data_IF_293359686566
#
_entry.id   IF_293359686566
#
_cell.length_a   1.000
_cell.length_b   1.000
_cell.length_c   1.000
_cell.angle_alpha   90.00
_cell.angle_beta   90.00
_cell.angle_gamma   90.00
#
_symmetry.space_group_name_H-M   'P 1'
#
loop_
_entity.id
_entity.type
_entity.pdbx_description
1 polymer ?
#
# COMPACT_ATOMS: atom_id res chain seq x y z
N UNK A 1 35.20 -15.31 80.75
CA UNK A 1 33.77 -14.83 81.67
C UNK A 1 32.92 -14.37 80.99
N UNK A 2 31.61 -14.72 80.96
CA UNK A 2 30.02 -13.98 81.20
C UNK A 2 29.81 -12.78 79.90
N UNK A 3 28.47 -12.04 79.42
CA UNK A 3 27.86 -12.85 79.10
C UNK A 3 26.66 -12.86 77.90
N UNK A 4 25.85 -13.34 77.69
CA UNK A 4 24.59 -12.94 76.71
C UNK A 4 24.22 -11.45 76.60
N UNK A 5 23.85 -10.95 76.10
CA UNK A 5 22.01 -10.28 75.94
C UNK A 5 22.14 -9.36 74.53
N UNK A 6 21.55 -9.96 73.52
CA UNK A 6 19.90 -9.65 73.05
C UNK A 6 19.08 -8.67 72.65
N UNK A 7 18.59 -8.19 71.67
CA UNK A 7 17.48 -7.36 71.14
C UNK A 7 17.39 -6.05 70.63
N UNK A 8 17.49 -5.62 69.42
CA UNK A 8 16.11 -5.48 69.03
C UNK A 8 16.42 -5.16 67.54
N UNK A 9 15.38 -5.18 66.59
CA UNK A 9 14.72 -5.73 65.10
C UNK A 9 14.25 -4.55 64.64
N UNK A 10 14.88 -4.77 63.12
CA UNK A 10 14.38 -4.24 62.08
C UNK A 10 14.28 -2.80 62.19
N UNK A 11 13.55 -1.94 60.61
CA UNK A 11 14.61 -2.33 59.56
C UNK A 11 15.30 -1.18 58.95
N UNK A 12 16.53 -1.78 58.20
CA UNK A 12 17.19 -0.56 57.31
C UNK A 12 16.91 -1.02 56.17
N UNK A 13 16.42 0.54 55.39
CA UNK A 13 16.32 0.37 53.98
C UNK A 13 15.08 0.03 53.23
N UNK A 14 14.02 0.77 53.13
CA UNK A 14 13.03 1.18 52.34
C UNK A 14 12.94 2.70 52.20
N UNK A 15 13.26 3.42 51.16
CA UNK A 15 12.87 4.08 50.60
C UNK A 15 13.94 4.62 49.52
N UNK A 16 14.80 4.13 48.59
CA UNK A 16 15.74 4.76 47.78
C UNK A 16 15.88 3.72 46.80
N UNK A 17 14.56 3.57 45.90
CA UNK A 17 14.88 3.26 44.44
C UNK A 17 13.15 3.96 43.52
N UNK A 18 13.15 4.92 43.55
CA UNK A 18 12.14 5.33 42.99
C UNK A 18 12.17 6.81 42.32
N UNK A 19 13.23 6.90 41.59
CA UNK A 19 13.81 7.85 40.40
C UNK A 19 13.94 6.74 39.00
N UNK A 20 12.70 6.06 38.87
CA UNK A 20 12.76 5.73 37.10
C UNK A 20 11.90 6.69 36.47
N UNK A 21 13.91 6.99 35.98
CA UNK A 21 13.77 8.36 35.15
C UNK A 21 12.89 7.39 33.74
N UNK A 22 11.33 8.30 33.48
CA UNK A 22 10.35 8.02 32.43
C UNK A 22 11.15 8.61 31.29
N UNK A 23 11.96 7.37 30.58
CA UNK A 23 12.41 7.56 29.37
C UNK A 23 11.69 7.22 28.64
N UNK A 24 10.96 7.99 27.31
CA UNK A 24 10.00 7.88 26.52
C UNK A 24 10.75 6.51 25.29
N UNK A 25 9.97 5.70 25.91
CA UNK A 25 10.34 4.61 24.94
C UNK A 25 10.07 5.05 23.70
N UNK A 26 11.10 6.04 22.79
CA UNK A 26 10.72 5.92 21.40
C UNK A 26 11.08 4.44 20.62
N UNK A 27 9.81 3.31 21.12
CA UNK A 27 10.37 2.17 20.16
C UNK A 27 9.34 2.97 18.62
N UNK A 28 9.10 3.99 18.13
CA UNK A 28 8.75 3.71 16.74
C UNK A 28 9.75 3.62 15.73
N UNK A 29 9.81 2.25 16.03
CA UNK A 29 10.60 1.37 14.60
C UNK A 29 9.63 1.91 13.25
N UNK A 30 9.97 2.90 12.87
CA UNK A 30 9.30 2.94 11.79
C UNK A 30 9.12 1.49 10.90
N UNK A 31 7.80 1.32 10.54
CA UNK A 31 7.61 -0.10 9.75
C UNK A 31 7.72 -0.36 8.38
N UNK A 32 7.86 -1.16 8.13
CA UNK A 32 8.78 -1.85 6.83
C UNK A 32 7.83 -0.78 5.49
N UNK A 33 6.82 -0.72 6.26
CA UNK A 33 5.85 -0.15 5.15
C UNK A 33 6.23 1.50 5.00
N UNK A 34 6.41 2.16 6.30
CA UNK A 34 6.86 3.68 5.83
C UNK A 34 7.83 3.77 5.51
N UNK A 35 8.84 3.12 5.48
CA UNK A 35 10.46 3.05 4.52
C UNK A 35 10.06 3.05 2.97
N UNK A 36 9.15 1.72 2.32
CA UNK A 36 8.31 2.28 0.77
C UNK A 36 7.63 3.29 0.50
N UNK A 37 7.54 4.31 1.39
CA UNK A 37 6.62 6.11 1.22
C UNK A 37 7.58 6.55 0.01
N UNK A 38 8.32 6.73 -0.23
CA UNK A 38 9.39 7.81 -1.52
C UNK A 38 9.16 6.58 -2.46
N UNK A 39 8.81 5.47 -2.77
CA UNK A 39 8.80 4.48 -3.87
C UNK A 39 6.98 4.35 -3.58
N UNK A 40 5.95 4.65 -2.75
CA UNK A 40 4.91 4.75 -3.30
C UNK A 40 4.18 6.10 -4.01
N UNK A 41 4.94 7.30 -3.22
CA UNK A 41 5.31 8.79 -4.38
C UNK A 41 5.79 8.18 -5.69
N UNK A 42 6.60 7.54 -5.67
CA UNK A 42 7.12 7.69 -7.30
C UNK A 42 5.88 6.53 -8.27
N UNK A 43 5.65 5.14 -7.34
CA UNK A 43 4.76 4.37 -8.18
C UNK A 43 3.50 5.20 -8.45
N UNK A 44 2.82 6.36 -7.68
CA UNK A 44 1.78 7.32 -7.70
C UNK A 44 1.83 8.68 -9.01
N UNK A 45 2.83 9.06 -8.85
CA UNK A 45 3.25 9.91 -9.97
C UNK A 45 3.42 9.03 -11.49
N UNK A 46 3.80 8.16 -11.63
CA UNK A 46 3.99 7.05 -12.83
C UNK A 46 2.83 6.77 -13.45
N UNK A 47 1.78 6.65 -12.40
CA UNK A 47 0.08 6.11 -12.58
C UNK A 47 -0.95 7.38 -12.89
N UNK A 48 -0.42 8.52 -12.66
CA UNK A 48 -1.14 9.73 -13.02
C UNK A 48 -0.72 10.55 -14.25
N UNK A 49 0.24 9.33 -15.17
CA UNK A 49 0.68 10.05 -16.05
C UNK A 49 1.64 11.52 -16.29
N UNK A 50 2.62 11.59 -15.19
CA UNK A 50 3.73 12.05 -14.63
C UNK A 50 4.67 11.52 -16.16
N UNK A 51 5.16 12.44 -17.14
CA UNK A 51 6.01 12.96 -18.01
C UNK A 51 6.87 12.15 -17.74
N UNK A 52 7.73 10.86 -17.73
CA UNK A 52 9.25 10.27 -17.60
C UNK A 52 9.65 11.23 -18.89
N UNK A 53 10.38 12.01 -19.02
CA UNK A 53 11.10 12.46 -20.31
C UNK A 53 12.47 11.77 -20.64
N UNK A 54 12.82 11.54 -19.46
CA UNK A 54 14.48 10.51 -19.68
C UNK A 54 14.41 9.39 -18.54
N UNK A 55 14.24 8.05 -19.61
CA UNK A 55 14.27 6.66 -18.90
C UNK A 55 15.83 6.72 -17.93
N UNK A 56 16.50 6.95 -18.17
CA UNK A 56 17.92 6.68 -17.46
C UNK A 56 17.35 7.49 -15.95
N UNK A 57 16.90 8.35 -16.10
CA UNK A 57 17.19 9.54 -14.75
C UNK A 57 15.80 8.97 -13.89
N UNK A 58 15.06 8.40 -14.48
CA UNK A 58 13.90 7.66 -13.48
C UNK A 58 14.85 5.97 -13.43
N UNK A 59 15.71 5.79 -14.26
CA UNK A 59 16.34 4.07 -13.66
C UNK A 59 17.11 4.98 -12.76
N UNK A 60 17.70 5.87 -12.81
CA UNK A 60 18.48 6.49 -11.69
C UNK A 60 18.25 6.31 -10.28
N UNK A 61 16.51 6.93 -10.11
CA UNK A 61 15.96 7.34 -9.27
C UNK A 61 15.04 5.73 -8.45
N UNK A 62 14.90 4.78 -9.08
CA UNK A 62 14.55 3.59 -8.78
C UNK A 62 15.82 3.39 -8.29
N UNK A 63 17.33 2.99 -8.61
CA UNK A 63 18.41 2.47 -7.89
C UNK A 63 18.45 3.38 -6.85
N UNK A 64 18.36 4.16 -5.88
CA UNK A 64 18.16 5.10 -4.99
C UNK A 64 17.24 4.77 -4.08
N UNK A 65 16.02 4.71 -4.58
CA UNK A 65 15.06 4.30 -3.86
C UNK A 65 15.21 2.79 -3.27
N UNK A 66 16.11 1.60 -3.93
CA UNK A 66 16.30 0.57 -3.68
C UNK A 66 17.16 0.23 -2.76
N UNK A 67 18.36 1.18 -2.84
CA UNK A 67 20.20 1.50 -2.28
C UNK A 67 19.54 2.01 -0.57
N UNK A 68 18.23 2.91 -0.84
CA UNK A 68 18.19 3.58 0.61
C UNK A 68 17.20 2.52 0.91
N UNK A 69 16.11 1.60 0.18
CA UNK A 69 15.90 0.70 1.04
C UNK A 69 16.39 -0.20 1.85
N UNK A 70 17.47 -0.96 1.22
CA UNK A 70 18.52 -1.83 1.64
C UNK A 70 19.16 -1.39 2.86
N UNK A 71 19.65 -0.09 2.67
CA UNK A 71 20.32 0.37 3.98
C UNK A 71 19.46 0.61 5.22
N UNK A 72 18.46 1.18 5.14
CA UNK A 72 17.62 1.29 6.09
C UNK A 72 17.24 -0.30 6.78
N UNK A 73 17.16 -0.96 6.25
CA UNK A 73 16.93 -2.66 6.18
C UNK A 73 17.86 -3.17 6.76
N UNK A 74 19.40 -2.89 7.00
CA UNK A 74 20.44 -3.43 7.26
C UNK A 74 20.29 -2.47 8.55
N UNK A 75 20.26 -1.22 8.44
CA UNK A 75 20.85 -0.38 10.26
C UNK A 75 19.43 -0.78 11.33
N UNK A 76 18.45 -1.46 10.79
CA UNK A 76 17.22 -2.01 11.39
C UNK A 76 18.02 -3.53 11.84
N UNK A 77 18.78 -4.20 11.10
CA UNK A 77 19.32 -5.57 11.42
C UNK A 77 18.00 -6.39 11.13
N UNK A 78 17.57 -6.52 10.07
CA UNK A 78 16.61 -7.19 9.25
C UNK A 78 17.15 -8.69 9.00
N UNK A 79 17.17 -9.43 9.43
CA UNK A 79 17.86 -11.07 8.51
C UNK A 79 17.68 -11.00 7.30
N UNK A 80 18.46 -11.42 6.99
CA UNK A 80 19.21 -11.74 5.21
C UNK A 80 18.32 -12.17 4.23
N UNK A 81 17.59 -12.92 4.72
CA UNK A 81 16.17 -13.52 4.24
C UNK A 81 15.05 -12.74 3.92
N UNK A 82 14.83 -12.24 5.07
CA UNK A 82 13.88 -11.22 5.47
C UNK A 82 14.24 -9.62 4.21
N UNK A 83 15.06 -9.01 4.31
CA UNK A 83 15.36 -8.13 3.59
C UNK A 83 15.71 -8.55 2.16
N UNK A 84 16.16 -9.81 1.52
CA UNK A 84 16.13 -9.93 -0.19
C UNK A 84 14.81 -9.89 -0.09
N UNK A 85 13.62 -10.32 0.76
CA UNK A 85 12.74 -10.67 0.04
C UNK A 85 11.70 -9.41 -0.29
N UNK A 86 11.63 -8.57 0.87
CA UNK A 86 11.54 -7.18 0.71
C UNK A 86 11.47 -6.21 0.22
N UNK A 87 13.53 -6.34 -0.85
CA UNK A 87 13.89 -5.77 -2.04
C UNK A 87 13.16 -6.49 -3.62
N UNK A 88 13.01 -7.67 -3.53
CA UNK A 88 12.54 -8.03 -4.77
C UNK A 88 11.37 -7.90 -4.90
N UNK A 89 10.43 -7.35 -3.63
CA UNK A 89 9.05 -7.39 -3.68
C UNK A 89 9.09 -5.54 -4.66
N UNK A 90 9.68 -4.46 -3.86
CA UNK A 90 9.93 -3.34 -4.26
C UNK A 90 10.18 -3.41 -5.80
N UNK A 91 11.55 -4.18 -6.37
CA UNK A 91 11.96 -4.05 -7.48
C UNK A 91 11.17 -4.69 -8.47
N UNK A 92 9.91 -5.66 -8.59
CA UNK A 92 8.77 -6.11 -8.73
C UNK A 92 7.90 -4.84 -8.79
N UNK A 93 7.80 -3.93 -8.18
CA UNK A 93 6.55 -3.30 -7.92
C UNK A 93 7.17 -2.25 -8.84
N UNK A 94 8.24 -1.87 -8.93
CA UNK A 94 9.11 -0.73 -9.72
C UNK A 94 8.80 -1.06 -11.17
N UNK A 95 9.53 -1.83 -11.64
CA UNK A 95 9.64 -2.68 -12.71
C UNK A 95 8.18 -2.46 -13.55
N UNK A 96 7.30 -3.33 -12.66
CA UNK A 96 6.01 -3.26 -13.11
C UNK A 96 5.57 -1.98 -13.22
N UNK A 97 5.47 -0.76 -12.74
CA UNK A 97 4.73 0.57 -12.66
C UNK A 97 5.98 1.19 -13.79
N UNK A 98 7.38 1.13 -13.71
CA UNK A 98 7.77 1.63 -14.85
C UNK A 98 7.38 1.23 -16.34
N UNK A 99 7.08 -0.34 -16.56
CA UNK A 99 6.66 -0.70 -17.61
C UNK A 99 5.23 -0.12 -18.14
N UNK A 100 4.17 -0.07 -17.30
CA UNK A 100 3.15 0.43 -17.37
C UNK A 100 2.89 2.11 -17.90
N UNK A 101 4.14 2.39 -17.42
CA UNK A 101 3.83 4.29 -17.81
C UNK A 101 4.70 4.75 -18.55
N UNK A 102 5.79 3.82 -19.39
CA UNK A 102 6.81 4.24 -20.40
C UNK A 102 5.79 3.60 -21.49
N UNK A 103 6.30 4.74 -22.36
CA UNK A 103 5.75 4.92 -23.89
C UNK A 103 6.68 3.72 -24.41
N UNK A 104 6.18 3.52 -25.27
CA UNK A 104 6.90 2.05 -26.19
C UNK A 104 8.20 2.10 -26.76
N UNK A 105 8.58 3.15 -26.97
CA UNK A 105 9.87 3.44 -27.57
C UNK A 105 11.07 2.90 -26.71
N UNK A 106 10.56 3.58 -24.71
CA UNK A 106 11.63 3.55 -24.16
C UNK A 106 11.37 2.29 -23.59
N UNK A 107 9.93 1.57 -23.41
CA UNK A 107 10.07 0.53 -23.05
C UNK A 107 10.96 -0.78 -23.06
N UNK A 108 11.28 -1.23 -24.55
CA UNK A 108 11.80 -2.08 -24.87
C UNK A 108 13.38 -2.23 -24.33
N UNK A 109 14.08 -0.86 -23.94
CA UNK A 109 15.50 -1.09 -23.03
C UNK A 109 15.22 -1.28 -21.87
N UNK A 110 14.33 -0.67 -20.97
CA UNK A 110 13.96 -1.89 -19.87
C UNK A 110 13.41 -2.74 -19.87
N UNK A 111 12.60 -3.39 -20.20
CA UNK A 111 12.46 -5.07 -20.77
C UNK A 111 13.59 -5.89 -21.20
N UNK A 112 14.63 -4.88 -21.31
CA UNK A 112 15.79 -6.02 -22.08
C UNK A 112 16.71 -6.06 -20.25
N UNK A 113 16.65 -5.08 -19.38
CA UNK A 113 17.36 -5.06 -18.41
C UNK A 113 16.54 -4.86 -17.49
N UNK A 114 15.72 -5.54 -16.43
CA UNK A 114 14.58 -4.89 -15.78
C UNK A 114 15.77 -4.49 -14.28
N UNK A 115 15.30 -3.84 -13.11
CA UNK A 115 15.37 -3.75 -11.92
C UNK A 115 15.75 -4.99 -11.34
N UNK A 116 14.89 -6.15 -11.27
CA UNK A 116 15.42 -7.34 -10.61
C UNK A 116 16.16 -7.97 -11.25
N UNK A 117 16.63 -7.92 -12.56
CA UNK A 117 17.80 -8.40 -13.01
C UNK A 117 19.33 -8.21 -13.04
N UNK A 118 19.05 -6.03 -13.13
CA UNK A 118 20.35 -5.58 -12.32
C UNK A 118 20.91 -6.11 -10.82
N UNK A 119 19.85 -6.29 -9.57
CA UNK A 119 20.15 -6.11 -8.66
C UNK A 119 19.75 -7.67 -8.25
N UNK A 120 19.04 -8.80 -8.62
CA UNK A 120 18.85 -9.92 -7.96
C UNK A 120 19.02 -11.04 -9.38
N UNK A 121 19.98 -10.92 -10.47
CA UNK A 121 19.61 -11.70 -11.90
C UNK A 121 18.37 -12.01 -11.63
N UNK A 122 17.04 -11.56 -11.40
CA UNK A 122 16.17 -12.46 -11.18
C UNK A 122 14.76 -12.10 -12.63
N UNK A 123 14.69 -12.74 -13.22
CA UNK A 123 13.75 -12.74 -14.24
C UNK A 123 12.30 -12.52 -13.85
N UNK A 124 11.52 -13.19 -12.80
CA UNK A 124 10.56 -13.63 -12.53
C UNK A 124 9.95 -13.27 -11.01
N UNK A 125 10.36 -12.05 -10.79
CA UNK A 125 9.94 -11.32 -9.43
C UNK A 125 8.26 -11.24 -9.20
N UNK A 126 7.32 -11.15 -10.45
CA UNK A 126 6.34 -11.71 -10.62
C UNK A 126 5.77 -13.10 -10.20
N UNK A 127 6.63 -14.70 -9.96
CA UNK A 127 6.23 -15.34 -9.31
C UNK A 127 6.92 -15.46 -7.78
N UNK A 128 7.99 -14.99 -7.95
CA UNK A 128 8.88 -15.14 -6.71
C UNK A 128 8.46 -14.23 -5.33
N UNK A 129 8.21 -12.98 -5.35
CA UNK A 129 7.28 -12.61 -4.60
C UNK A 129 5.72 -13.24 -4.40
N UNK A 130 5.20 -13.84 -4.79
CA UNK A 130 3.97 -14.68 -4.54
C UNK A 130 3.87 -16.05 -3.54
N UNK A 131 5.00 -16.63 -4.10
CA UNK A 131 5.38 -17.59 -3.76
C UNK A 131 6.49 -17.80 -2.25
N UNK A 132 6.81 -16.72 -2.49
CA UNK A 132 7.74 -16.18 -0.98
C UNK A 132 6.44 -16.05 -0.13
N UNK A 133 5.39 -15.18 -0.81
CA UNK A 133 4.48 -14.29 0.15
C UNK A 133 4.02 -15.88 0.59
N UNK A 134 3.53 -16.74 0.18
CA UNK A 134 2.61 -17.89 0.15
C UNK A 134 3.09 -18.62 1.28
N UNK A 135 5.02 -18.55 1.21
CA UNK A 135 5.75 -19.62 1.85
C UNK A 135 5.49 -19.00 3.59
N UNK A 136 5.58 -17.51 3.05
CA UNK A 136 4.96 -16.86 4.74
C UNK A 136 3.86 -16.72 5.92
N UNK A 137 3.17 -16.58 4.66
CA UNK A 137 1.60 -16.96 4.90
C UNK A 137 1.10 -18.54 5.45
N UNK A 138 1.76 -19.28 5.38
CA UNK A 138 1.98 -20.65 5.72
C UNK A 138 2.64 -20.59 7.72
N UNK A 139 3.73 -19.72 7.34
CA UNK A 139 4.56 -19.75 8.97
C UNK A 139 3.81 -19.84 10.27
N UNK A 140 3.96 -20.37 11.07
CA UNK A 140 3.34 -20.21 12.92
C UNK A 140 3.64 -19.00 13.17
N UNK A 141 4.65 -18.32 13.06
CA UNK A 141 5.51 -17.18 13.51
C UNK A 141 5.99 -16.06 12.55
N UNK A 142 5.20 -15.42 11.48
CA UNK A 142 6.07 -14.93 10.50
C UNK A 142 6.61 -13.70 10.91
N UNK A 143 7.50 -13.39 10.45
CA UNK A 143 7.71 -11.59 10.27
C UNK A 143 6.67 -10.96 10.21
N UNK A 144 6.12 -9.92 10.91
CA UNK A 144 5.19 -9.26 10.70
C UNK A 144 5.48 -8.32 9.82
N UNK A 145 7.16 -7.32 9.71
CA UNK A 145 6.95 -6.32 9.23
C UNK A 145 7.35 -6.96 7.51
N UNK A 146 7.71 -7.92 7.19
CA UNK A 146 7.55 -8.55 6.15
C UNK A 146 6.57 -8.50 5.32
N UNK A 147 5.37 -9.50 5.97
CA UNK A 147 4.19 -8.88 5.22
C UNK A 147 3.36 -7.64 5.24
N UNK A 148 3.42 -6.94 6.05
CA UNK A 148 2.96 -5.38 5.55
C UNK A 148 3.71 -4.75 4.83
N UNK A 149 5.03 -5.17 4.26
CA UNK A 149 5.72 -4.94 2.92
C UNK A 149 5.14 -5.59 2.25
N UNK A 150 4.59 -6.66 1.91
CA UNK A 150 4.08 -7.15 1.16
C UNK A 150 2.20 -6.86 1.18
N UNK A 151 1.92 -6.59 1.87
CA UNK A 151 0.49 -5.69 2.02
C UNK A 151 0.26 -4.26 1.36
N UNK A 152 1.67 -3.83 1.70
CA UNK A 152 2.13 -2.05 0.83
C UNK A 152 2.44 -2.53 -0.62
N UNK A 153 3.40 -3.27 -0.67
CA UNK A 153 3.25 -3.64 -2.09
C UNK A 153 2.04 -3.81 -3.33
N UNK A 154 1.43 -4.95 -2.36
CA UNK A 154 0.34 -5.19 -3.22
C UNK A 154 -1.02 -4.01 -3.10
N UNK A 155 -1.12 -3.50 -2.34
CA UNK A 155 -1.77 -1.76 -2.13
C UNK A 155 -1.47 -0.95 -2.96
N UNK A 156 0.22 -0.78 -3.57
CA UNK A 156 0.48 0.07 -4.46
C UNK A 156 -0.10 -0.47 -5.93
N UNK A 157 -0.97 -1.44 -6.17
CA UNK A 157 -0.97 -2.25 -7.53
C UNK A 157 0.00 -3.08 -8.08
N UNK A 158 0.56 -3.76 -7.20
CA UNK A 158 1.80 -4.89 -7.88
C UNK A 158 0.59 -6.17 -8.34
N UNK A 159 0.86 -6.38 -9.28
CA UNK A 159 0.24 -7.75 -9.60
C UNK A 159 0.90 -8.90 -10.36
N UNK A 160 2.34 -8.86 -10.99
CA UNK A 160 2.68 -9.95 -10.87
C UNK A 160 1.83 -11.30 -11.47
N UNK A 161 1.79 -12.60 -11.20
CA UNK A 161 1.36 -13.80 -11.74
C UNK A 161 0.11 -13.65 -11.79
N UNK A 162 -0.84 -12.62 -10.78
CA UNK A 162 -1.77 -12.65 -10.81
C UNK A 162 -2.55 -11.96 -12.68
N UNK A 163 -2.04 -11.11 -13.18
CA UNK A 163 -2.12 -10.35 -14.55
C UNK A 163 -2.79 -11.91 -15.40
N UNK A 164 -2.28 -13.17 -15.36
CA UNK A 164 -2.62 -14.51 -15.88
C UNK A 164 -3.74 -14.89 -15.34
N UNK A 165 -3.61 -15.31 -14.01
CA UNK A 165 -4.50 -15.78 -12.84
C UNK A 165 -5.93 -15.39 -12.78
N UNK A 166 -5.74 -14.21 -13.01
CA UNK A 166 -6.91 -13.51 -12.71
C UNK A 166 -6.87 -12.64 -11.51
N UNK A 167 -7.64 -11.26 -11.79
CA UNK A 167 -7.86 -10.18 -10.34
C UNK A 167 -8.70 -10.81 -9.48
N UNK A 168 -9.48 -11.52 -9.43
CA UNK A 168 -10.49 -12.40 -8.35
C UNK A 168 -9.44 -12.67 -7.19
N UNK A 169 -8.28 -14.17 -7.78
CA UNK A 169 -7.79 -14.29 -6.57
C UNK A 169 -6.62 -13.55 -6.21
N UNK A 170 -6.03 -12.24 -6.95
CA UNK A 170 -5.47 -11.77 -6.02
C UNK A 170 -6.07 -11.12 -5.10
N UNK A 171 -7.21 -10.34 -5.56
CA UNK A 171 -7.98 -9.44 -3.96
C UNK A 171 -8.57 -11.01 -3.20
N UNK A 172 -8.61 -12.09 -3.28
CA UNK A 172 -8.87 -12.95 -2.54
C UNK A 172 -7.47 -12.96 -1.26
N UNK A 173 -5.86 -12.95 -2.32
CA UNK A 173 -4.48 -13.18 -1.47
C UNK A 173 -4.64 -12.09 -0.67
N UNK A 174 -4.84 -10.84 -1.08
CA UNK A 174 -4.87 -9.46 -0.10
C UNK A 174 -5.95 -9.14 0.53
N UNK A 175 -7.06 -10.05 0.90
CA UNK A 175 -8.05 -9.89 2.09
C UNK A 175 -7.46 -11.40 2.92
N UNK A 176 -6.89 -12.10 2.47
CA UNK A 176 -6.15 -13.34 3.19
C UNK A 176 -4.97 -12.91 4.38
N UNK A 177 -4.23 -12.02 3.76
CA UNK A 177 -3.13 -11.07 4.34
C UNK A 177 -3.64 -10.51 5.04
N UNK A 178 -4.06 -9.48 4.62
CA UNK A 178 -4.79 -8.41 5.75
C UNK A 178 -5.35 -8.88 6.66
N UNK A 179 -6.45 -10.02 6.61
CA UNK A 179 -7.11 -10.45 7.86
C UNK A 179 -5.73 -11.45 8.87
N UNK A 180 -4.82 -11.73 8.16
CA UNK A 180 -4.05 -12.50 9.15
C UNK A 180 -3.04 -11.45 9.74
N UNK A 181 -2.45 -10.31 9.41
CA UNK A 181 -1.73 -9.10 10.06
C UNK A 181 -2.88 -8.39 11.22
N UNK A 182 -4.56 -8.51 10.64
CA UNK A 182 -5.11 -8.18 12.13
C UNK A 182 -5.29 -9.37 13.27
N UNK A 183 -4.88 -10.37 13.21
CA UNK A 183 -4.83 -11.67 14.22
C UNK A 183 -3.56 -11.12 14.71
N UNK A 184 -2.37 -10.85 14.09
CA UNK A 184 -0.75 -10.56 14.39
C UNK A 184 -0.93 -9.45 15.14
N UNK A 185 -1.65 -8.76 15.36
CA UNK A 185 -1.71 -7.21 15.64
C UNK A 185 -2.54 -7.68 17.03
N UNK A 186 -1.91 -7.82 18.25
CA UNK A 186 -2.69 -7.30 19.90
C UNK A 186 -2.61 -6.03 19.76
N UNK A 187 -4.31 -6.05 20.41
CA UNK A 187 -5.04 -4.77 20.62
C UNK A 187 -4.58 -3.36 21.13
N UNK A 188 -2.77 -3.14 20.99
CA UNK A 188 -2.05 -1.71 21.29
C UNK A 188 -1.74 -0.94 20.36
N UNK A 189 -2.13 -1.02 18.94
CA UNK A 189 -1.97 0.06 17.86
C UNK A 189 -3.58 -0.13 17.09
N UNK A 190 -4.56 0.40 17.17
CA UNK A 190 -5.78 0.26 17.05
C UNK A 190 -5.85 1.81 16.60
N UNK A 191 -4.77 2.44 17.00
CA UNK A 191 -4.63 4.21 16.53
C UNK A 191 -4.38 5.12 15.50
N UNK A 192 -3.96 3.51 14.37
CA UNK A 192 -3.27 4.58 13.57
C UNK A 192 -4.45 3.70 11.94
N UNK A 193 -5.83 3.90 11.96
CA UNK A 193 -6.97 3.21 10.58
C UNK A 193 -6.88 4.01 9.99
N UNK A 194 -6.09 5.35 9.83
CA UNK A 194 -6.37 6.61 9.10
C UNK A 194 -5.93 5.65 7.27
N UNK A 195 -5.11 5.07 7.51
CA UNK A 195 -4.43 4.36 6.43
C UNK A 195 -5.23 3.37 5.30
N UNK A 196 -5.65 2.54 6.03
CA UNK A 196 -6.81 1.66 5.48
C UNK A 196 -7.80 2.12 4.63
N UNK A 197 -8.51 3.45 5.13
CA UNK A 197 -9.40 3.70 4.97
C UNK A 197 -9.10 4.32 2.89
N UNK A 198 -8.05 5.04 2.69
CA UNK A 198 -7.54 5.87 1.77
C UNK A 198 -7.26 4.31 0.68
N UNK A 199 -6.65 3.14 0.87
CA UNK A 199 -6.52 2.25 0.23
C UNK A 199 -7.76 1.55 -0.24
N UNK A 200 -8.79 1.34 0.27
CA UNK A 200 -10.22 0.69 -0.12
C UNK A 200 -10.90 2.02 -1.33
N UNK A 201 -10.54 3.43 -0.93
CA UNK A 201 -11.13 4.39 -2.05
C UNK A 201 -10.46 4.45 -3.05
N UNK A 202 -9.15 4.23 -3.10
CA UNK A 202 -8.01 4.17 -4.24
C UNK A 202 -8.13 3.03 -4.92
N UNK A 203 -8.63 1.59 -4.56
CA UNK A 203 -9.22 0.12 -5.44
C UNK A 203 -10.10 0.53 -6.29
N UNK A 204 -11.02 1.42 -5.47
CA UNK A 204 -12.36 1.87 -6.11
C UNK A 204 -12.09 2.73 -7.26
N UNK A 205 -11.43 3.58 -7.24
CA UNK A 205 -11.41 4.43 -8.41
C UNK A 205 -10.61 3.85 -9.54
N UNK A 206 -9.74 3.02 -9.28
CA UNK A 206 -8.83 2.15 -10.17
C UNK A 206 -9.77 1.14 -10.81
N UNK A 207 -10.99 0.47 -9.91
CA UNK A 207 -11.95 -0.17 -11.09
C UNK A 207 -13.13 0.39 -11.51
N UNK A 208 -13.18 2.13 -11.48
CA UNK A 208 -13.49 2.88 -12.72
C UNK A 208 -13.31 2.37 -14.25
N UNK A 209 -13.69 1.05 -14.67
CA UNK A 209 -13.24 0.69 -15.86
C UNK A 209 -13.73 2.48 -17.25
N UNK A 210 -12.90 2.64 -18.22
CA UNK A 210 -13.03 3.59 -18.77
C UNK A 210 -15.29 3.68 -19.04
N UNK A 211 -15.32 2.69 -19.68
CA UNK A 211 -17.13 2.20 -20.00
C UNK A 211 -17.87 2.51 -18.57
N UNK A 212 -17.70 2.14 -17.71
CA UNK A 212 -18.35 2.78 -16.26
C UNK A 212 -18.54 4.05 -16.35
N UNK A 213 -17.07 4.96 -16.85
CA UNK A 213 -17.60 6.55 -16.97
C UNK A 213 -18.57 7.10 -18.09
N UNK A 214 -18.34 6.43 -18.83
CA UNK A 214 -19.09 6.38 -20.30
C UNK A 214 -20.22 5.96 -19.89
N UNK A 215 -21.07 5.07 -19.42
CA UNK A 215 -22.41 4.63 -19.30
C UNK A 215 -22.66 5.52 -17.61
N UNK A 216 -21.95 6.29 -17.02
CA UNK A 216 -22.51 7.14 -16.07
C UNK A 216 -22.54 8.45 -16.58
N UNK A 217 -21.96 8.56 -17.47
CA UNK A 217 -22.15 9.99 -18.46
C UNK A 217 -23.06 10.11 -19.39
N UNK A 218 -23.71 9.06 -20.00
CA UNK A 218 -24.81 8.65 -20.83
C UNK A 218 -25.88 9.01 -19.81
N UNK A 219 -26.09 7.79 -18.87
CA UNK A 219 -27.41 8.08 -17.85
C UNK A 219 -27.69 9.47 -17.30
N UNK A 220 -26.50 10.09 -16.56
CA UNK A 220 -26.79 11.83 -16.34
C UNK A 220 -27.20 12.62 -17.88
N UNK A 221 -26.89 12.44 -19.09
CA UNK A 221 -27.26 13.12 -20.30
C UNK A 221 -28.64 13.09 -20.52
N UNK A 222 -29.14 11.07 -20.00
CA UNK A 222 -31.06 11.16 -20.43
C UNK A 222 -31.53 11.56 -19.55
N UNK A 223 -31.00 11.86 -17.97
CA UNK A 223 -31.94 12.43 -17.24
C UNK A 223 -31.91 13.93 -16.98
N UNK A 224 -30.56 14.54 -17.60
CA UNK A 224 -31.37 16.33 -18.27
C UNK A 224 -31.48 16.33 -19.30
N UNK A 225 -31.93 15.31 -20.25
CA UNK A 225 -32.62 15.26 -21.52
C UNK A 225 -34.43 15.39 -20.90
N UNK A 226 -34.88 14.44 -20.12
CA UNK A 226 -35.57 14.01 -19.57
C UNK A 226 -36.28 15.30 -18.73
N UNK A 227 -35.67 15.57 -18.24
CA UNK A 227 -35.91 16.92 -17.32
C UNK A 227 -36.06 18.26 -18.33
N UNK A 228 -35.16 18.56 -19.45
CA UNK A 228 -35.56 19.40 -20.71
C UNK A 228 -37.09 19.18 -20.84
N UNK A 229 -37.34 17.74 -21.26
CA UNK A 229 -38.63 17.52 -22.24
C UNK A 229 -39.67 17.49 -21.08
N UNK A 230 -39.76 17.44 -19.87
CA UNK A 230 -41.00 17.69 -19.15
C UNK A 230 -41.00 19.12 -18.91
N UNK A 231 -40.52 19.89 -18.93
CA UNK A 231 -40.03 21.37 -18.49
C UNK A 231 -40.67 21.88 -20.11
N UNK A 232 -40.31 21.14 -20.91
CA UNK A 232 -41.15 22.07 -22.12
C UNK A 232 -42.75 21.31 -22.41
N UNK A 233 -42.81 20.28 -22.27
CA UNK A 233 -44.29 19.87 -22.13
C UNK A 233 -45.76 20.73 -21.11
N UNK A 234 -44.30 21.21 -19.72
CA UNK A 234 -45.65 22.09 -18.94
C UNK A 234 -45.70 23.06 -19.76
N UNK A 235 -44.80 23.81 -20.22
CA UNK A 235 -44.78 24.63 -21.11
C UNK A 235 -45.82 24.99 -22.41
N UNK A 236 -46.02 23.57 -22.78
CA UNK A 236 -46.84 23.48 -24.11
C UNK A 236 -48.58 23.41 -23.54
N UNK A 237 -48.30 23.04 -22.31
CA UNK A 237 -49.38 22.50 -21.79
C UNK A 237 -50.25 24.19 -21.37
N UNK A 238 -49.46 24.94 -21.01
CA UNK A 238 -50.43 26.08 -20.45
C UNK A 238 -50.41 27.03 -21.92
N UNK A 239 -49.78 26.93 -22.95
CA UNK A 239 -49.92 28.13 -24.38
C UNK A 239 -51.42 26.83 -25.06
N UNK A 240 -51.80 25.76 -24.82
CA UNK A 240 -52.47 25.21 -25.64
C UNK A 240 -53.68 25.31 -24.65
N UNK A 241 -53.58 25.57 -23.39
CA UNK A 241 -54.96 26.01 -22.46
C UNK A 241 -55.13 27.23 -22.55
N UNK A 242 -54.16 28.18 -22.79
CA UNK A 242 -54.71 29.75 -22.60
C UNK A 242 -55.11 29.95 -24.60
N UNK A 243 -55.16 29.26 -25.15
CA UNK A 243 -55.39 29.15 -26.65
C UNK A 243 -57.08 28.44 -27.00
N UNK A 244 -57.06 27.69 -26.13
CA UNK A 244 -58.57 27.06 -25.79
C UNK A 244 -59.52 28.07 -25.16
N UNK A 245 -59.63 29.04 -24.72
CA UNK A 245 -59.93 30.03 -24.24
C UNK A 245 -60.54 31.33 -24.55
N UNK A 246 -60.58 31.28 -26.04
CA UNK A 246 -60.92 32.62 -26.69
C UNK A 246 -62.36 32.39 -27.59
N UNK A 247 -63.22 32.79 -26.83
CA UNK A 247 -64.57 32.24 -27.59
C UNK A 247 -64.86 32.80 -29.16
#
# INVERSE_FOLDING_TARGET
>A
MNALTSSNQEPAALDELSDNSDMPRDDTHESMRALLRDTALLVTTLGTGGAVKEADELRNRCRQLIAHFAEALQARRYPDDVRREALIAQCGLLDESVLRSLPADMRAGWELQPLQVEQFNLHDAGETVFDRLDARMRESVPCVDLLECYSAVLGMGFVGRYAREGEAKRTALIAALNARLDRLRPSSERLFVADQAGRRLSDWFYRLSPWAVAALAGIAAVIVWAIWAAALDMQLAHLVSVKGTRP
#
